data_IF_244556953843
#
_entry.id   IF_244556953843
#
_cell.length_a   1.000
_cell.length_b   1.000
_cell.length_c   1.000
_cell.angle_alpha   90.00
_cell.angle_beta   90.00
_cell.angle_gamma   90.00
#
_symmetry.space_group_name_H-M   'P 1'
#
loop_
_entity.id
_entity.type
_entity.pdbx_description
1 polymer ?
#
# COMPACT_ATOMS: atom_id res chain seq x y z
N UNK A 1 8.56 -5.62 -30.46
CA UNK A 1 7.45 -4.75 -29.97
C UNK A 1 6.96 -3.66 -31.46
N UNK A 2 6.10 -3.79 -31.65
CA UNK A 2 5.73 -3.18 -33.25
C UNK A 2 5.99 -1.81 -32.61
N UNK A 3 6.35 -0.92 -33.72
CA UNK A 3 5.45 0.80 -33.62
C UNK A 3 3.70 0.57 -33.14
N UNK A 4 3.17 0.40 -34.05
CA UNK A 4 1.63 0.40 -33.12
C UNK A 4 1.63 0.06 -32.28
N UNK A 5 2.18 -0.84 -31.28
CA UNK A 5 1.90 -0.97 -29.97
C UNK A 5 2.70 0.04 -29.14
N UNK A 6 3.69 0.69 -29.29
CA UNK A 6 4.14 2.16 -29.05
C UNK A 6 3.37 3.09 -29.13
N UNK A 7 2.53 3.17 -30.19
CA UNK A 7 1.30 4.01 -30.46
C UNK A 7 0.61 4.11 -30.02
N UNK A 8 -0.21 3.13 -29.61
CA UNK A 8 -1.27 2.58 -28.70
C UNK A 8 -0.93 2.30 -27.52
N UNK A 9 0.21 2.19 -26.96
CA UNK A 9 0.12 2.14 -25.16
C UNK A 9 -0.10 3.49 -24.64
N UNK A 10 -0.91 3.40 -23.89
CA UNK A 10 -1.25 4.67 -22.85
C UNK A 10 -0.86 4.12 -21.42
N UNK A 11 -0.10 5.23 -21.28
CA UNK A 11 0.41 4.85 -19.36
C UNK A 11 -1.17 4.92 -18.45
N UNK A 12 -1.07 3.24 -17.75
CA UNK A 12 -2.30 3.35 -17.19
C UNK A 12 -2.31 4.03 -15.79
N UNK A 13 -3.43 4.88 -15.61
CA UNK A 13 -3.46 5.47 -14.17
C UNK A 13 -3.23 4.65 -13.21
N UNK A 14 -2.64 5.03 -12.14
CA UNK A 14 -2.31 4.69 -10.29
C UNK A 14 -2.95 4.71 -9.72
N UNK A 15 -3.59 3.24 -8.79
CA UNK A 15 -4.39 3.30 -8.42
C UNK A 15 -3.73 2.61 -6.74
N UNK A 16 -3.55 3.48 -5.42
CA UNK A 16 -2.83 3.28 -4.65
C UNK A 16 -3.64 2.83 -3.53
N UNK A 17 -2.97 1.08 -3.24
CA UNK A 17 -3.42 0.53 -1.92
C UNK A 17 -2.81 0.85 -0.44
N UNK A 18 -3.24 1.75 0.45
CA UNK A 18 -2.69 1.80 1.51
C UNK A 18 -3.05 0.96 2.33
N UNK A 19 -1.90 -0.20 2.97
CA UNK A 19 -2.27 -0.93 4.02
C UNK A 19 -1.59 0.05 5.51
N UNK A 20 -2.99 0.30 6.63
CA UNK A 20 -2.11 0.59 7.37
C UNK A 20 -2.13 0.05 8.85
N UNK A 21 -0.92 -0.05 8.75
CA UNK A 21 -1.21 -1.33 10.29
C UNK A 21 -1.03 -0.65 11.17
N UNK A 22 -1.78 -1.73 12.79
CA UNK A 22 -1.71 -1.18 13.81
C UNK A 22 -0.73 -2.54 14.33
N UNK A 23 0.69 -2.09 14.76
CA UNK A 23 1.40 -2.71 15.46
C UNK A 23 1.94 -2.71 16.67
N UNK A 24 0.86 -2.34 17.78
CA UNK A 24 1.06 -1.98 19.06
C UNK A 24 0.42 -3.51 19.75
N UNK A 25 1.24 -3.44 21.23
CA UNK A 25 1.42 -4.78 22.01
C UNK A 25 0.15 -5.33 21.89
N UNK A 26 -1.01 -4.42 22.20
CA UNK A 26 -2.32 -5.51 21.61
C UNK A 26 -2.51 -6.04 20.67
N UNK A 27 -1.92 -6.23 19.42
CA UNK A 27 -1.69 -6.89 18.74
C UNK A 27 -0.96 -8.40 18.79
N UNK A 28 -0.47 -8.24 19.46
CA UNK A 28 0.45 -9.54 19.86
C UNK A 28 -0.24 -10.67 19.20
N UNK A 29 0.25 -11.57 18.90
CA UNK A 29 0.34 -13.28 19.24
C UNK A 29 -0.64 -13.57 17.70
N UNK A 30 -1.94 -13.74 17.95
CA UNK A 30 -2.62 -14.38 16.60
C UNK A 30 -3.16 -12.91 15.84
N UNK A 31 -3.27 -11.83 16.63
CA UNK A 31 -3.86 -10.69 15.50
C UNK A 31 -2.86 -10.26 14.76
N UNK A 32 -1.41 -10.16 15.00
CA UNK A 32 -0.43 -9.70 14.00
C UNK A 32 -0.25 -10.53 13.34
N UNK A 33 -0.12 -12.06 13.37
CA UNK A 33 -0.16 -13.22 12.47
C UNK A 33 -0.85 -12.93 11.50
N UNK A 34 -2.25 -13.06 11.93
CA UNK A 34 -3.44 -12.69 11.01
C UNK A 34 -3.32 -11.79 10.02
N UNK A 35 -3.00 -10.54 10.66
CA UNK A 35 -2.78 -9.42 9.48
C UNK A 35 -1.12 -9.44 8.63
N UNK A 36 -0.21 -10.12 8.96
CA UNK A 36 1.04 -10.78 8.35
C UNK A 36 0.09 -11.73 7.44
N UNK A 37 -0.47 -12.66 7.85
CA UNK A 37 -0.78 -13.63 6.97
C UNK A 37 -2.09 -12.94 5.46
N UNK A 38 -2.56 -12.10 5.62
CA UNK A 38 -3.59 -11.44 4.76
C UNK A 38 -2.87 -11.01 3.74
N UNK A 39 -1.74 -10.14 4.60
CA UNK A 39 -1.21 -8.91 3.37
C UNK A 39 -0.67 -10.13 2.53
N UNK A 40 0.09 -10.75 3.17
CA UNK A 40 0.87 -12.24 1.84
C UNK A 40 0.30 -12.82 1.17
N UNK A 41 -0.86 -13.26 1.38
CA UNK A 41 -2.14 -13.17 1.01
C UNK A 41 -2.77 -12.14 -0.50
N UNK A 42 -2.97 -11.66 0.18
CA UNK A 42 -3.96 -11.24 -0.97
C UNK A 42 -2.41 -10.04 -2.07
N UNK A 43 -1.29 -10.08 -2.09
CA UNK A 43 -0.46 -9.59 -2.79
C UNK A 43 -0.31 -10.32 -4.16
N UNK A 44 -0.17 -11.54 -4.09
CA UNK A 44 -0.48 -12.14 -5.68
C UNK A 44 -1.56 -11.90 -6.04
N UNK A 45 -2.60 -11.30 -5.40
CA UNK A 45 -3.88 -11.07 -5.83
C UNK A 45 -3.97 -10.07 -6.62
N UNK A 46 -3.41 -9.02 -5.98
CA UNK A 46 -3.62 -7.90 -6.65
C UNK A 46 -2.44 -7.47 -7.51
N UNK A 47 -1.57 -8.48 -8.00
CA UNK A 47 -0.53 -8.35 -8.88
C UNK A 47 -1.28 -8.58 -10.11
N UNK A 48 -2.44 -9.93 -10.29
CA UNK A 48 -2.82 -10.54 -11.12
C UNK A 48 -4.26 -9.58 -11.25
N UNK A 49 -4.47 -8.51 -10.62
CA UNK A 49 -5.74 -7.53 -10.89
C UNK A 49 -4.66 -6.78 -12.01
N UNK A 50 -3.72 -6.31 -10.91
CA UNK A 50 -3.17 -4.93 -11.76
C UNK A 50 -2.88 -5.75 -13.54
N UNK A 51 -2.22 -6.71 -13.15
CA UNK A 51 -1.84 -7.15 -14.70
C UNK A 51 -2.97 -7.33 -15.85
N UNK A 52 -4.02 -7.90 -15.34
CA UNK A 52 -5.30 -7.87 -16.03
C UNK A 52 -6.39 -6.60 -16.63
N UNK A 53 -5.84 -5.78 -15.99
CA UNK A 53 -6.59 -4.08 -15.80
C UNK A 53 -5.83 -2.88 -17.19
N UNK A 54 -6.43 -3.43 -17.87
CA UNK A 54 -6.20 -2.23 -19.15
C UNK A 54 -5.90 -0.48 -18.39
N UNK A 55 -6.67 -0.31 -17.47
CA UNK A 55 -7.13 1.30 -17.11
C UNK A 55 -6.17 1.62 -15.89
N UNK A 56 -5.62 0.68 -15.22
CA UNK A 56 -5.30 0.38 -13.93
C UNK A 56 -3.82 -0.14 -13.78
N UNK A 57 -2.83 0.65 -13.23
CA UNK A 57 -1.79 0.00 -12.34
C UNK A 57 -2.02 0.33 -11.17
N UNK A 58 -1.97 -0.98 -10.05
CA UNK A 58 -1.98 -0.88 -8.81
C UNK A 58 -0.79 -0.81 -8.15
N UNK A 59 -0.63 -0.06 -7.13
CA UNK A 59 0.53 -0.11 -6.46
C UNK A 59 0.34 -0.08 -5.25
N UNK A 60 0.62 -0.41 -4.03
CA UNK A 60 1.19 -0.32 -2.79
C UNK A 60 1.57 0.11 -1.76
N UNK A 61 1.09 0.98 -0.76
CA UNK A 61 2.11 0.96 0.60
C UNK A 61 2.09 0.86 1.67
N UNK A 62 2.77 0.65 2.32
CA UNK A 62 2.61 0.15 4.09
C UNK A 62 3.08 0.77 4.69
N UNK A 63 2.01 1.71 5.99
CA UNK A 63 2.25 2.53 6.73
C UNK A 63 2.26 1.47 8.04
N UNK A 64 2.95 1.35 9.32
CA UNK A 64 2.84 0.60 10.30
C UNK A 64 3.29 1.65 11.77
N UNK A 65 2.24 1.21 12.29
CA UNK A 65 2.19 2.61 13.70
C UNK A 65 1.88 1.70 14.84
N UNK A 66 2.51 1.71 16.12
CA UNK A 66 2.43 1.75 16.87
C UNK A 66 2.85 3.45 18.30
N UNK A 67 3.76 3.22 18.99
CA UNK A 67 4.21 4.59 19.71
C UNK A 67 4.56 5.59 18.43
N UNK A 68 5.13 5.36 17.27
CA UNK A 68 5.81 5.77 16.30
C UNK A 68 5.08 5.83 14.70
N UNK A 69 5.61 5.76 13.40
CA UNK A 69 4.97 5.47 12.60
C UNK A 69 5.89 5.02 11.65
N UNK A 70 6.28 4.23 10.60
CA UNK A 70 6.86 3.73 9.59
C UNK A 70 6.12 3.11 8.19
N UNK A 71 6.65 3.92 7.08
CA UNK A 71 6.83 3.52 5.61
C UNK A 71 7.70 2.50 5.67
N UNK A 72 7.14 1.21 4.78
CA UNK A 72 7.62 -0.06 5.14
C UNK A 72 8.74 0.23 3.18
N UNK A 73 8.23 1.00 2.20
CA UNK A 73 9.03 1.66 1.59
C UNK A 73 8.74 3.45 1.19
N UNK A 74 9.66 4.01 0.95
CA UNK A 74 10.06 5.15 0.89
C UNK A 74 8.91 6.08 0.00
N UNK A 75 8.22 5.05 -1.00
CA UNK A 75 7.45 5.13 -2.13
C UNK A 75 6.35 3.70 -2.45
N UNK A 76 5.36 4.11 -2.96
CA UNK A 76 4.34 3.01 -3.15
C UNK A 76 5.22 1.90 -4.23
N UNK A 77 4.97 0.77 -4.32
CA UNK A 77 5.61 0.08 -5.27
C UNK A 77 4.52 -0.76 -6.22
N UNK A 78 4.53 -1.70 -7.52
CA UNK A 78 3.75 -2.21 -7.53
C UNK A 78 3.39 -3.90 -6.93
N UNK A 79 2.39 -4.17 -6.81
CA UNK A 79 2.18 -5.19 -6.58
C UNK A 79 2.91 -6.62 -6.61
N UNK A 80 3.33 -6.46 -7.85
CA UNK A 80 4.69 -7.67 -7.94
C UNK A 80 5.98 -7.14 -7.20
N UNK A 81 6.60 -6.30 -6.93
CA UNK A 81 7.37 -5.39 -6.21
C UNK A 81 7.64 -5.50 -5.18
N UNK A 82 6.16 -5.34 -4.33
CA UNK A 82 6.27 -4.95 -2.92
C UNK A 82 6.27 -6.44 -2.21
N UNK A 83 7.88 -6.70 -1.52
CA UNK A 83 7.94 -7.77 -0.58
C UNK A 83 7.49 -7.35 0.88
N UNK A 84 6.60 -8.16 1.30
CA UNK A 84 6.48 -7.94 2.56
C UNK A 84 7.10 -8.43 4.07
N UNK A 85 7.46 -7.52 4.70
CA UNK A 85 7.79 -8.51 5.77
C UNK A 85 7.74 -8.15 7.00
N UNK A 86 7.11 -9.49 7.51
CA UNK A 86 6.13 -9.73 8.79
C UNK A 86 6.81 -8.59 10.22
N UNK A 87 5.28 -7.60 10.27
CA UNK A 87 5.17 -6.74 11.20
C UNK A 87 5.50 -7.57 12.69
N UNK A 88 6.13 -6.43 13.49
CA UNK A 88 6.22 -7.64 14.65
C UNK A 88 5.50 -6.51 15.76
N UNK A 89 4.54 -6.75 16.44
CA UNK A 89 3.41 -6.23 17.47
C UNK A 89 4.65 -5.74 18.69
N UNK A 90 4.73 -4.54 19.01
CA UNK A 90 5.21 -3.90 20.05
C UNK A 90 4.91 -2.22 20.25
N UNK A 91 4.71 -1.71 21.35
CA UNK A 91 4.90 -0.30 22.01
C UNK A 91 3.20 -0.05 21.76
N UNK A 92 3.11 1.31 21.93
CA UNK A 92 1.89 1.97 22.37
C UNK A 92 1.09 2.36 20.76
N UNK A 93 0.14 2.09 21.08
CA UNK A 93 -1.22 2.48 19.13
C UNK A 93 -1.11 4.17 19.74
N UNK A 94 -0.64 5.17 18.14
CA UNK A 94 -0.94 6.28 17.91
C UNK A 94 -1.18 6.42 16.43
N UNK A 95 -2.79 6.51 16.70
CA UNK A 95 -3.42 6.17 15.50
C UNK A 95 -3.64 7.70 14.51
N UNK A 96 -3.74 8.50 15.52
CA UNK A 96 -3.67 10.10 15.59
C UNK A 96 -2.59 10.36 14.14
N UNK A 97 -0.89 9.81 14.98
CA UNK A 97 0.50 9.96 14.35
C UNK A 97 0.19 9.39 12.86
N UNK A 98 -0.85 7.98 13.13
CA UNK A 98 -1.08 7.51 11.64
C UNK A 98 -1.25 8.16 10.58
N UNK A 99 -2.95 9.06 11.00
CA UNK A 99 -3.60 9.88 10.17
C UNK A 99 -2.67 10.54 9.72
N UNK A 100 -1.86 11.40 10.19
CA UNK A 100 -1.28 12.74 10.04
C UNK A 100 -0.22 12.06 8.87
N UNK A 101 0.14 11.30 9.27
CA UNK A 101 1.53 10.69 8.01
C UNK A 101 0.88 10.18 7.02
N UNK A 102 -0.61 9.56 7.05
CA UNK A 102 -0.87 9.24 5.83
C UNK A 102 -1.72 10.38 5.13
N UNK A 103 -1.95 11.31 5.99
CA UNK A 103 -2.64 12.31 5.12
C UNK A 103 -1.78 13.66 4.62
N UNK A 104 -0.34 13.03 4.68
CA UNK A 104 1.20 13.86 4.03
C UNK A 104 0.99 13.07 2.86
N UNK A 105 0.72 11.78 2.70
CA UNK A 105 1.26 11.24 1.38
C UNK A 105 0.21 10.99 0.61
N UNK A 106 -1.13 11.76 0.72
CA UNK A 106 -2.53 11.57 0.03
C UNK A 106 -2.62 12.86 -1.01
N UNK A 107 -1.52 13.80 -0.75
CA UNK A 107 -1.82 15.16 -1.40
C UNK A 107 -1.16 14.64 -2.77
N UNK A 108 -1.17 15.34 -3.84
CA UNK A 108 -0.51 15.05 -5.13
C UNK A 108 1.18 16.11 -5.52
N UNK A 109 1.87 16.04 -4.22
CA UNK A 109 2.77 16.32 -3.59
C UNK A 109 3.93 15.15 -2.88
N UNK A 110 2.73 14.32 -2.73
CA UNK A 110 3.05 13.27 -2.04
C UNK A 110 3.19 11.89 -2.98
N UNK A 111 2.14 10.50 -2.45
CA UNK A 111 2.37 9.36 -3.42
C UNK A 111 1.54 9.77 -4.74
N UNK A 112 0.66 10.82 -4.81
CA UNK A 112 -0.65 10.66 -5.50
C UNK A 112 0.16 11.64 -6.75
N UNK A 113 1.28 11.57 -7.13
CA UNK A 113 2.36 12.12 -8.44
C UNK A 113 2.26 10.97 -9.33
N UNK A 114 1.40 11.48 -10.04
CA UNK A 114 1.36 10.60 -11.50
C UNK A 114 0.89 11.58 -12.70
N UNK A 115 2.01 10.87 -13.51
CA UNK A 115 2.11 11.73 -14.70
C UNK A 115 0.78 11.36 -15.66
N UNK A 116 0.35 10.48 -15.00
CA UNK A 116 -0.98 9.38 -15.84
C UNK A 116 -1.77 10.15 -15.45
N UNK A 117 -2.18 10.52 -13.93
CA UNK A 117 -3.13 10.43 -13.28
C UNK A 117 -2.89 9.42 -12.27
N UNK A 118 -4.10 9.47 -11.13
CA UNK A 118 -4.28 8.59 -10.45
C UNK A 118 -5.78 8.91 -9.84
N UNK A 119 -6.11 7.02 -9.64
CA UNK A 119 -7.39 7.12 -9.00
C UNK A 119 -7.70 7.35 -7.95
N UNK A 120 -8.74 7.68 -7.16
CA UNK A 120 -8.93 7.87 -5.20
C UNK A 120 -7.88 6.85 -5.18
N UNK A 121 -7.07 7.00 -3.95
CA UNK A 121 -6.70 5.54 -3.29
C UNK A 121 -7.74 4.76 -2.32
N UNK A 122 -7.21 3.56 -2.53
CA UNK A 122 -8.08 2.62 -1.25
C UNK A 122 -7.05 2.39 0.13
N UNK A 123 -7.57 2.66 1.63
CA UNK A 123 -7.23 2.53 2.64
C UNK A 123 -7.15 1.61 3.14
N UNK A 124 -6.94 0.71 3.93
CA UNK A 124 -7.13 -0.44 4.84
C UNK A 124 -6.70 -0.60 5.76
N UNK A 125 -7.65 -0.14 6.66
CA UNK A 125 -6.92 -0.19 8.61
C UNK A 125 -7.35 -1.42 8.81
N UNK A 126 -5.98 -2.04 9.81
CA UNK A 126 -5.57 -3.54 10.06
C UNK A 126 -5.26 -3.05 11.68
N UNK A 127 -6.44 -3.01 12.57
CA UNK A 127 -6.08 -2.92 13.97
C UNK A 127 -7.33 -3.53 14.82
N UNK A 128 -6.86 -3.82 16.10
CA UNK A 128 -8.50 -4.47 16.68
C UNK A 128 -9.28 -3.63 17.64
#
# INVERSE_FOLDING_TARGET
MSLLDDVVSVPRRTMTLFFVVDKSGSMQGSKIGAVNDAIVNVLPMLDEISASNPDAEIRVAALEFSTGTNWLYSEPKLASDFIWQDVKASGLTSLGAACIELSSKLSRSGYMQSASGSFAPAIILLSD
#
